data_IF_988678424594
#
_entry.id   IF_988678424594
#
_cell.length_a   1.000
_cell.length_b   1.000
_cell.length_c   1.000
_cell.angle_alpha   90.00
_cell.angle_beta   90.00
_cell.angle_gamma   90.00
#
_symmetry.space_group_name_H-M   'P 1'
#
loop_
_entity.id
_entity.type
_entity.pdbx_description
1 polymer ?
#
# COMPACT_ATOMS: atom_id res chain seq x y z
N UNK A 1 -2.30 -33.09 1.57
CA UNK A 1 -2.47 -32.24 2.90
C UNK A 1 -2.96 -31.14 2.89
N UNK A 2 -4.09 -30.25 2.50
CA UNK A 2 -5.20 -29.18 2.74
C UNK A 2 -5.06 -28.69 3.70
N UNK A 3 -4.52 -27.05 3.52
CA UNK A 3 -4.17 -26.90 5.23
C UNK A 3 -5.66 -25.75 5.17
N UNK A 4 -6.77 -25.96 5.00
CA UNK A 4 -7.95 -25.28 4.96
C UNK A 4 -7.79 -24.50 6.42
N UNK A 5 -8.06 -25.02 7.40
CA UNK A 5 -7.96 -24.41 8.78
C UNK A 5 -6.96 -23.91 9.00
N UNK A 6 -5.52 -24.13 9.32
CA UNK A 6 -4.40 -22.91 9.30
C UNK A 6 -3.96 -21.70 8.76
N UNK A 7 -5.03 -21.84 7.85
CA UNK A 7 -4.76 -20.46 6.58
C UNK A 7 -5.87 -19.58 7.17
N UNK A 8 -7.55 -19.94 7.63
CA UNK A 8 -8.13 -19.38 8.49
C UNK A 8 -7.87 -19.11 10.08
N UNK A 9 -6.99 -19.68 9.97
CA UNK A 9 -6.32 -19.53 11.99
C UNK A 9 -5.24 -18.68 12.18
N UNK A 10 -4.29 -18.67 10.99
CA UNK A 10 -3.47 -17.50 10.86
C UNK A 10 -4.02 -16.27 10.58
N UNK A 11 -4.73 -16.28 9.71
CA UNK A 11 -5.64 -15.01 9.16
C UNK A 11 -6.18 -14.37 10.08
N UNK A 12 -7.21 -15.07 11.25
CA UNK A 12 -7.67 -14.51 12.13
C UNK A 12 -6.95 -14.09 13.04
N UNK A 13 -5.22 -14.90 13.61
CA UNK A 13 -4.92 -14.66 14.28
C UNK A 13 -3.84 -13.80 14.42
N UNK A 14 -3.39 -13.43 13.02
CA UNK A 14 -2.90 -12.24 12.57
C UNK A 14 -4.21 -10.96 12.29
N UNK A 15 -4.98 -11.63 12.28
CA UNK A 15 -5.74 -10.20 12.39
C UNK A 15 -6.13 -9.68 13.78
N UNK A 16 -6.47 -10.85 14.67
CA UNK A 16 -6.67 -10.59 16.10
C UNK A 16 -5.30 -9.84 16.47
N UNK A 17 -4.29 -9.59 16.35
CA UNK A 17 -3.15 -9.47 17.07
C UNK A 17 -2.36 -8.02 16.00
N UNK A 18 -3.13 -7.93 14.82
CA UNK A 18 -3.42 -6.27 14.66
C UNK A 18 -4.29 -5.25 15.34
N UNK A 19 -5.41 -6.35 15.50
CA UNK A 19 -6.79 -5.58 16.03
C UNK A 19 -5.93 -5.13 17.49
N UNK A 20 -5.51 -6.14 18.61
CA UNK A 20 -4.98 -5.53 19.68
C UNK A 20 -3.82 -4.64 19.69
N UNK A 21 -2.57 -4.70 18.40
CA UNK A 21 -2.11 -3.56 18.19
C UNK A 21 -2.46 -2.66 17.75
N UNK A 22 -3.42 -2.16 16.95
CA UNK A 22 -4.25 -1.07 17.17
C UNK A 22 -5.28 -1.03 18.21
N UNK A 23 -4.97 -0.63 19.76
CA UNK A 23 -5.52 -0.02 20.64
C UNK A 23 -5.66 1.29 20.30
N UNK A 24 -6.66 1.85 19.09
CA UNK A 24 -7.17 3.32 18.56
C UNK A 24 -8.35 2.95 19.46
N UNK A 25 -8.47 3.45 20.73
CA UNK A 25 -9.49 3.53 21.97
C UNK A 25 -11.06 4.21 21.34
N UNK A 26 -10.69 4.70 20.11
CA UNK A 26 -11.83 5.87 18.98
C UNK A 26 -11.91 4.94 17.48
N UNK A 27 -13.67 5.41 17.58
CA UNK A 27 -14.28 4.44 16.35
C UNK A 27 -13.85 5.86 15.32
N UNK A 28 -12.23 5.90 14.57
CA UNK A 28 -12.16 7.03 13.86
C UNK A 28 -12.69 6.59 12.21
N UNK A 29 -12.65 7.33 11.33
CA UNK A 29 -12.78 7.54 10.06
C UNK A 29 -11.72 6.42 9.60
N UNK A 30 -10.21 7.27 10.08
CA UNK A 30 -8.91 6.21 10.09
C UNK A 30 -8.86 4.85 10.28
N UNK A 31 -9.35 4.39 11.49
CA UNK A 31 -9.37 3.13 11.59
C UNK A 31 -10.93 2.31 10.70
N UNK A 32 -11.99 2.96 10.78
CA UNK A 32 -12.53 2.36 9.11
C UNK A 32 -11.95 2.40 8.53
N UNK A 33 -11.44 2.88 7.59
CA UNK A 33 -10.27 2.97 6.37
C UNK A 33 -9.64 1.63 6.17
N UNK A 34 -8.71 1.09 7.35
CA UNK A 34 -7.76 0.57 7.36
C UNK A 34 -8.09 -1.02 7.78
N UNK A 35 -9.26 -0.81 8.51
CA UNK A 35 -9.96 -2.43 8.45
C UNK A 35 -10.50 -2.54 6.95
N UNK A 36 -11.26 -1.81 6.43
CA UNK A 36 -11.60 -2.07 5.21
C UNK A 36 -10.80 -2.67 4.26
N UNK A 37 -9.86 -2.14 4.01
CA UNK A 37 -8.51 -2.22 3.45
C UNK A 37 -8.31 -3.78 3.42
N UNK A 38 -7.59 -3.58 4.73
CA UNK A 38 -7.50 -5.16 5.78
C UNK A 38 -8.08 -6.21 4.89
N UNK A 39 -9.53 -6.25 5.14
CA UNK A 39 -10.48 -7.08 5.08
C UNK A 39 -10.79 -6.96 3.67
N UNK A 40 -11.38 -6.02 2.74
CA UNK A 40 -11.61 -6.17 1.19
C UNK A 40 -10.41 -6.47 0.14
N UNK A 41 -9.33 -6.11 0.44
CA UNK A 41 -8.12 -5.98 -0.68
C UNK A 41 -6.94 -7.03 -0.13
N UNK A 42 -7.51 -8.15 -1.44
CA UNK A 42 -6.56 -8.97 -1.24
C UNK A 42 -5.34 -9.08 -1.61
N UNK A 43 -4.29 -10.34 -1.84
CA UNK A 43 -3.33 -10.33 -2.34
C UNK A 43 -3.34 -9.93 -4.19
N UNK A 44 -2.33 -9.29 -4.58
CA UNK A 44 -2.20 -9.18 -6.30
C UNK A 44 -3.82 -8.30 -6.47
N UNK A 45 -4.21 -7.72 -5.93
CA UNK A 45 -5.15 -6.59 -5.97
C UNK A 45 -5.19 -5.32 -5.53
N UNK A 46 -5.40 -4.45 -6.05
CA UNK A 46 -5.51 -3.06 -6.03
C UNK A 46 -6.63 -1.99 -5.63
N UNK A 47 -6.68 -1.53 -5.15
CA UNK A 47 -8.03 -0.45 -4.64
C UNK A 47 -7.86 1.50 -4.71
N UNK A 48 -8.47 1.91 -5.25
CA UNK A 48 -8.18 3.41 -5.61
C UNK A 48 -8.74 4.33 -4.39
N UNK A 49 -8.04 5.32 -3.84
CA UNK A 49 -8.16 6.31 -2.84
C UNK A 49 -9.97 6.71 -2.71
N UNK A 50 -10.83 6.67 -3.90
CA UNK A 50 -12.08 6.59 -3.99
C UNK A 50 -12.67 6.06 -3.69
N UNK A 51 -12.36 4.43 -4.00
CA UNK A 51 -13.40 3.23 -4.10
C UNK A 51 -12.99 2.74 -2.34
N UNK A 52 -11.62 3.10 -1.87
CA UNK A 52 -11.66 2.84 -0.49
C UNK A 52 -12.51 4.05 0.88
N UNK A 53 -12.44 5.50 -0.10
CA UNK A 53 -13.40 6.09 0.80
C UNK A 53 -14.75 5.89 0.61
N UNK A 54 -15.45 5.10 -0.63
CA UNK A 54 -16.70 4.84 -0.55
C UNK A 54 -16.63 3.74 0.39
N UNK A 55 -16.01 2.71 0.24
CA UNK A 55 -15.97 1.60 1.16
C UNK A 55 -16.21 1.82 3.09
N UNK A 56 -15.37 2.58 2.97
CA UNK A 56 -15.74 2.83 4.50
C UNK A 56 -16.65 4.14 4.84
N UNK A 57 -17.56 4.41 3.79
CA UNK A 57 -19.02 5.25 3.88
C UNK A 57 -18.72 6.78 3.96
N UNK A 58 -17.84 7.02 3.18
CA UNK A 58 -17.85 8.66 3.16
C UNK A 58 -17.50 8.92 1.58
N UNK A 59 -17.88 8.63 0.16
CA UNK A 59 -17.41 8.71 -0.96
C UNK A 59 -16.21 9.98 -1.09
N UNK A 60 -17.01 11.02 -0.44
CA UNK A 60 -15.89 11.96 -0.99
C UNK A 60 -14.91 12.24 -0.06
N UNK A 61 -14.22 11.64 1.17
CA UNK A 61 -13.52 11.64 1.72
C UNK A 61 -11.97 11.09 1.53
N UNK A 62 -11.61 10.43 -0.31
CA UNK A 62 -10.52 10.35 -0.56
C UNK A 62 -9.21 11.03 -0.36
N UNK A 63 -8.99 12.44 0.29
CA UNK A 63 -8.02 12.73 1.00
C UNK A 63 -7.71 12.54 2.33
N UNK A 64 -8.51 12.12 3.04
CA UNK A 64 -8.45 11.99 4.43
C UNK A 64 -8.29 10.26 4.39
N UNK A 65 -8.65 9.66 3.64
CA UNK A 65 -7.67 8.07 3.21
C UNK A 65 -6.18 8.12 2.98
N UNK A 66 -5.77 8.80 2.00
CA UNK A 66 -4.12 9.39 2.20
C UNK A 66 -3.81 9.95 3.67
N UNK A 67 -4.01 10.44 4.25
CA UNK A 67 -4.13 10.91 5.80
C UNK A 67 -3.81 9.51 6.31
N UNK A 68 -5.01 8.67 6.64
CA UNK A 68 -5.00 7.32 7.32
C UNK A 68 -4.28 6.64 6.83
N UNK A 69 -3.79 6.98 5.96
CA UNK A 69 -2.11 5.53 4.76
C UNK A 69 -1.37 6.07 5.48
N UNK A 70 -0.84 7.29 5.41
CA UNK A 70 -0.17 7.85 5.64
C UNK A 70 0.33 7.61 7.67
N UNK A 71 -0.67 7.75 8.04
CA UNK A 71 -0.74 7.42 9.60
C UNK A 71 -0.61 5.42 10.07
N UNK A 72 -0.64 4.61 8.98
CA UNK A 72 -0.45 3.21 8.81
C UNK A 72 0.47 2.92 10.22
N UNK A 73 0.24 2.17 11.51
CA UNK A 73 1.25 1.73 12.44
C UNK A 73 1.93 0.53 11.64
N UNK A 74 1.61 0.16 10.84
CA UNK A 74 2.15 -1.22 10.45
C UNK A 74 2.28 -1.39 8.89
N UNK A 75 3.03 -0.75 8.17
CA UNK A 75 3.07 -0.85 6.82
C UNK A 75 3.64 -2.21 6.38
N UNK A 76 2.83 -2.86 5.68
CA UNK A 76 3.19 -3.68 4.73
C UNK A 76 1.97 -5.02 5.12
N UNK A 77 1.90 -4.87 6.47
CA UNK A 77 0.79 -6.17 6.97
C UNK A 77 -0.84 -5.41 6.92
N UNK A 78 -1.04 -3.94 7.06
CA UNK A 78 -1.86 -3.50 6.73
C UNK A 78 -1.41 -3.04 5.27
N UNK A 79 -2.15 -3.69 4.08
CA UNK A 79 -1.42 -3.05 2.76
C UNK A 79 -1.81 -1.82 1.93
N UNK A 80 -1.43 -0.96 3.11
CA UNK A 80 -1.35 0.85 2.38
C UNK A 80 -0.86 1.00 0.86
N UNK A 81 0.01 -0.13 0.80
CA UNK A 81 1.02 -0.16 -0.65
C UNK A 81 -0.13 -0.57 -1.82
N UNK A 82 -1.25 -1.22 -1.46
CA UNK A 82 -2.28 -1.69 -2.46
C UNK A 82 -3.47 -0.30 -2.84
N UNK A 83 -3.18 0.71 -2.20
CA UNK A 83 -3.91 1.85 -2.45
C UNK A 83 -3.46 2.93 -3.41
N UNK A 84 -4.15 2.81 -4.61
CA UNK A 84 -3.54 4.16 -5.84
C UNK A 84 -5.00 4.62 -6.14
N UNK A 85 -4.12 5.87 -7.15
CA UNK A 85 -4.85 7.45 -7.59
C UNK A 85 -5.93 6.10 -8.45
N UNK A 86 -7.09 6.77 -8.78
CA UNK A 86 -8.21 6.48 -9.45
C UNK A 86 -7.71 6.46 -11.11
N UNK A 87 -6.62 7.26 -11.60
CA UNK A 87 -5.97 7.32 -12.50
C UNK A 87 -5.30 6.22 -13.31
N UNK A 88 -4.95 5.31 -12.25
CA UNK A 88 -4.05 4.50 -12.28
C UNK A 88 -2.60 4.66 -11.92
N UNK A 89 -1.96 6.18 -11.37
CA UNK A 89 -0.98 5.93 -10.85
C UNK A 89 -0.26 5.64 -9.01
N UNK A 90 0.83 5.30 -9.08
CA UNK A 90 0.90 4.42 -7.54
C UNK A 90 1.10 5.53 -6.71
N UNK A 91 1.36 6.99 -7.23
CA UNK A 91 1.64 7.81 -6.20
C UNK A 91 2.76 7.23 -4.71
N UNK A 92 2.33 8.23 -3.79
CA UNK A 92 3.57 8.06 -2.59
C UNK A 92 2.79 7.23 -1.66
N UNK A 93 4.26 6.96 -0.89
CA UNK A 93 4.10 5.73 -0.09
C UNK A 93 4.93 6.03 1.15
N UNK A 94 4.32 6.20 2.41
CA UNK A 94 5.02 6.34 3.82
C UNK A 94 5.94 5.22 4.21
N UNK A 95 5.93 4.01 3.82
CA UNK A 95 6.77 3.10 4.19
C UNK A 95 8.02 3.05 3.29
N UNK A 96 8.87 3.80 2.55
CA UNK A 96 10.15 3.99 2.13
C UNK A 96 9.74 4.84 0.60
N UNK A 97 8.68 5.48 0.18
CA UNK A 97 8.80 6.26 -0.74
C UNK A 97 7.96 4.86 -1.88
N UNK A 98 7.90 6.05 -3.24
CA UNK A 98 7.11 5.59 -4.99
C UNK A 98 7.94 4.29 -5.17
N UNK A 99 9.58 4.13 -4.96
CA UNK A 99 10.27 2.71 -5.36
C UNK A 99 9.31 1.56 -4.71
N UNK A 100 9.71 1.60 -3.64
CA UNK A 100 9.29 0.27 -2.60
C UNK A 100 7.86 -0.43 -3.27
N UNK A 101 7.02 1.21 -3.12
CA UNK A 101 5.50 0.71 -3.73
C UNK A 101 5.48 0.09 -4.75
N UNK A 102 6.36 0.46 -5.73
CA UNK A 102 6.48 -0.57 -7.05
C UNK A 102 7.01 -1.45 -7.07
N UNK A 103 7.92 -1.76 -6.21
CA UNK A 103 8.44 -2.78 -5.56
C UNK A 103 7.82 -3.84 -5.33
N UNK A 104 6.63 -3.43 -4.50
CA UNK A 104 5.86 -4.32 -3.56
C UNK A 104 4.71 -5.13 -4.99
N UNK A 105 4.32 -4.38 -5.10
CA UNK A 105 3.31 -4.43 -5.96
C UNK A 105 3.66 -5.27 -7.32
N UNK A 106 4.67 -4.90 -7.46
CA UNK A 106 5.32 -6.08 -8.38
C UNK A 106 5.09 -7.40 -8.04
N UNK A 107 6.15 -7.48 -6.88
CA UNK A 107 5.97 -8.46 -5.96
C UNK A 107 4.70 -9.63 -5.94
N UNK A 108 3.83 -8.73 -6.19
CA UNK A 108 2.16 -9.30 -6.08
C UNK A 108 2.08 -9.71 -7.21
N UNK A 109 2.46 -9.26 -8.61
CA UNK A 109 2.07 -9.74 -9.81
C UNK A 109 1.59 -8.85 -10.52
N UNK A 110 1.17 -7.39 -9.74
CA UNK A 110 0.83 -6.17 -10.56
C UNK A 110 2.04 -6.01 -11.28
N UNK A 111 1.83 -5.54 -12.45
CA UNK A 111 2.72 -5.05 -13.88
C UNK A 111 2.62 -3.31 -13.19
N UNK A 112 3.27 -3.06 -12.38
CA UNK A 112 3.78 -1.82 -12.36
C UNK A 112 4.79 -0.90 -13.23
N UNK A 113 5.13 -0.31 -14.14
CA UNK A 113 6.10 0.33 -14.65
C UNK A 113 7.18 0.29 -13.70
N UNK A 114 7.66 -0.60 -13.37
CA UNK A 114 9.08 -0.90 -12.92
C UNK A 114 10.11 0.29 -12.77
N UNK A 115 10.25 0.76 -11.71
CA UNK A 115 11.62 1.24 -12.47
C UNK A 115 12.77 0.29 -12.16
N UNK A 116 13.21 0.02 -12.84
CA UNK A 116 14.17 -0.62 -13.44
C UNK A 116 15.30 -0.14 -12.06
N UNK A 117 15.45 -1.37 -11.60
CA UNK A 117 16.60 -1.27 -10.08
C UNK A 117 17.97 -1.22 -11.34
N UNK A 118 18.11 -0.41 -11.48
CA UNK A 118 19.67 0.11 -12.27
C UNK A 118 20.28 -0.67 -11.36
N UNK A 119 20.80 -1.75 -10.57
CA UNK A 119 22.41 -1.66 -9.83
C UNK A 119 21.59 -2.70 -8.79
N UNK A 120 21.48 -4.01 -9.03
CA UNK A 120 21.98 -5.22 -8.35
C UNK A 120 22.88 -6.30 -8.93
N UNK A 121 24.26 -5.76 -9.88
CA UNK A 121 25.17 -6.48 -9.80
C UNK A 121 25.68 -6.65 -8.57
N UNK A 122 26.04 -8.38 -8.11
CA UNK A 122 26.56 -8.57 -7.50
C UNK A 122 28.01 -8.85 -7.47
N UNK A 123 28.57 -7.50 -7.75
CA UNK A 123 30.31 -7.22 -7.26
C UNK A 123 30.32 -6.53 -6.10
N UNK A 124 31.12 -6.46 -5.82
CA UNK A 124 31.44 -5.02 -4.23
C UNK A 124 32.15 -4.16 -4.76
N UNK A 125 31.34 -3.10 -4.25
CA UNK A 125 32.24 -1.86 -3.76
C UNK A 125 30.53 -0.84 -3.27
N UNK A 126 30.80 -0.77 -2.18
CA UNK A 126 30.40 0.42 -1.18
C UNK A 126 30.70 1.87 -2.02
N UNK A 127 29.83 2.28 -2.81
CA UNK A 127 29.66 3.82 -3.39
C UNK A 127 28.14 3.94 -3.28
N UNK A 128 28.22 5.10 -3.29
CA UNK A 128 27.10 5.80 -2.59
C UNK A 128 25.65 5.74 -3.72
N UNK A 129 24.12 5.75 -3.93
CA UNK A 129 23.45 5.36 -4.75
C UNK A 129 23.35 7.29 -5.26
N UNK A 130 24.17 7.85 -6.37
CA UNK A 130 23.71 9.05 -6.87
C UNK A 130 22.43 8.94 -7.88
N UNK A 131 21.18 10.16 -6.62
CA UNK A 131 19.70 9.92 -7.43
C UNK A 131 20.30 10.50 -8.50
N UNK A 132 20.17 10.44 -10.01
CA UNK A 132 19.81 11.36 -11.05
C UNK A 132 18.02 11.24 -11.29
N UNK A 133 17.97 12.68 -10.77
CA UNK A 133 16.45 13.21 -11.31
C UNK A 133 16.22 12.98 -12.83
N UNK A 134 15.57 12.01 -13.37
CA UNK A 134 15.04 11.99 -14.69
C UNK A 134 13.35 12.84 -14.60
N UNK A 135 13.41 13.50 -15.04
CA UNK A 135 12.34 14.66 -15.34
C UNK A 135 11.14 14.20 -15.94
N UNK A 136 10.20 13.92 -15.50
CA UNK A 136 9.21 13.65 -16.64
C UNK A 136 8.16 14.99 -16.77
N UNK A 137 7.80 15.05 -17.94
CA UNK A 137 7.08 16.41 -18.61
C UNK A 137 5.76 16.14 -18.53
N UNK A 138 5.33 17.21 -17.91
CA UNK A 138 4.02 17.23 -18.20
C UNK A 138 3.38 17.81 -18.94
N UNK A 139 2.66 16.70 -19.90
CA UNK A 139 1.39 17.12 -20.48
C UNK A 139 0.09 17.31 -19.55
N UNK A 140 -0.61 18.44 -19.68
CA UNK A 140 -0.94 19.30 -20.76
C UNK A 140 -2.15 19.27 -20.58
N UNK A 141 -2.79 20.52 -20.27
CA UNK A 141 -4.19 21.22 -20.51
C UNK A 141 -4.77 20.89 -21.56
N UNK A 142 -6.00 21.39 -21.76
CA UNK A 142 -6.61 21.54 -22.14
C UNK A 142 -8.26 20.91 -21.66
#
# INVERSE_FOLDING_TARGET
>A
MTWPAARIYVAHLLSEIVFSSLTLESDSFTRQVLWKLLKVVKFGEMVSYQQLAALAGNPKAARAVGGAMRSNPVPILIPCHRVVRSDGTIGNYSGGGQTVKEWLLAHEGIPTQQPVCKGLGVTGTWLKPSCGSTSYKTSGRN
#
